data_IF_704768723206
#
_entry.id   IF_704768723206
#
_cell.length_a   1.000
_cell.length_b   1.000
_cell.length_c   1.000
_cell.angle_alpha   90.00
_cell.angle_beta   90.00
_cell.angle_gamma   90.00
#
_symmetry.space_group_name_H-M   'P 1'
#
loop_
_entity.id
_entity.type
_entity.pdbx_description
1 polymer ?
#
# COMPACT_ATOMS: atom_id res chain seq x y z
N UNK A 1 1.01 14.05 64.83
CA UNK A 1 0.33 13.95 63.99
C UNK A 1 1.14 14.45 62.39
N UNK A 2 1.23 13.04 62.34
CA UNK A 2 1.80 13.25 60.73
C UNK A 2 0.36 13.63 59.54
N UNK A 3 1.31 14.77 58.75
CA UNK A 3 0.40 14.87 57.93
C UNK A 3 0.21 13.92 56.35
N UNK A 4 -0.83 13.26 55.98
CA UNK A 4 -0.40 12.91 54.72
C UNK A 4 -0.16 13.55 53.49
N UNK A 5 0.49 13.10 52.51
CA UNK A 5 0.50 14.07 51.43
C UNK A 5 -0.80 14.11 50.43
N UNK A 6 -1.30 15.08 49.61
CA UNK A 6 -2.14 15.44 49.00
C UNK A 6 -1.84 14.50 47.75
N UNK A 7 -2.89 14.14 47.70
CA UNK A 7 -3.57 13.31 46.07
C UNK A 7 -3.01 14.45 45.10
N UNK A 8 -1.88 13.69 44.33
CA UNK A 8 -1.57 14.82 43.17
C UNK A 8 -3.41 14.89 42.31
N UNK A 9 -3.73 15.74 42.03
CA UNK A 9 -4.76 16.17 40.99
C UNK A 9 -4.18 16.07 39.70
N UNK A 10 -4.66 14.64 39.23
CA UNK A 10 -4.60 14.21 37.89
C UNK A 10 -5.33 14.83 37.19
N UNK A 11 -4.41 15.86 35.91
CA UNK A 11 -5.17 16.46 34.77
C UNK A 11 -5.67 15.58 33.89
N UNK A 12 -6.82 15.96 33.52
CA UNK A 12 -7.84 14.85 32.64
C UNK A 12 -7.04 14.26 31.29
N UNK A 13 -6.52 13.27 31.54
CA UNK A 13 -6.55 12.75 30.05
C UNK A 13 -6.45 13.42 29.15
N UNK A 14 -5.94 14.37 28.29
CA UNK A 14 -6.20 15.16 27.05
C UNK A 14 -6.48 13.69 25.91
N UNK A 15 -7.44 13.89 25.23
CA UNK A 15 -8.27 12.82 23.99
C UNK A 15 -6.68 12.73 23.02
N UNK A 16 -5.95 11.73 22.60
CA UNK A 16 -5.70 11.63 21.58
C UNK A 16 -5.64 12.61 20.10
N UNK A 17 -4.78 12.98 19.03
CA UNK A 17 -5.32 13.72 17.91
C UNK A 17 -6.12 12.51 17.34
N UNK A 18 -7.01 13.33 16.30
CA UNK A 18 -8.30 12.23 15.82
C UNK A 18 -7.67 11.69 14.82
N UNK A 19 -5.99 11.76 13.94
CA UNK A 19 -5.51 10.34 13.38
C UNK A 19 -5.80 9.26 14.28
N UNK A 20 -4.94 9.53 15.62
CA UNK A 20 -4.66 8.62 16.35
C UNK A 20 -6.39 7.91 16.89
N UNK A 21 -6.88 8.56 17.13
CA UNK A 21 -8.46 8.40 17.19
C UNK A 21 -8.86 7.09 16.10
N UNK A 22 -9.09 7.86 14.70
CA UNK A 22 -9.52 6.86 14.24
C UNK A 22 -8.27 5.70 13.73
N UNK A 23 -6.79 5.59 13.68
CA UNK A 23 -6.80 4.11 13.94
C UNK A 23 -6.76 3.02 14.99
N UNK A 24 -7.23 3.77 16.26
CA UNK A 24 -7.54 2.86 17.66
C UNK A 24 -8.74 2.19 17.57
N UNK A 25 -9.35 2.95 16.88
CA UNK A 25 -11.40 2.46 16.58
C UNK A 25 -11.61 1.37 15.28
N UNK A 26 -10.26 2.08 14.11
CA UNK A 26 -10.19 1.13 13.34
C UNK A 26 -9.90 -0.50 13.58
N UNK A 27 -8.46 -0.32 14.30
CA UNK A 27 -7.80 -1.85 14.89
C UNK A 27 -8.63 -2.16 15.65
N UNK A 28 -9.59 -1.65 16.47
CA UNK A 28 -10.55 -2.56 17.72
C UNK A 28 -12.01 -3.17 16.43
N UNK A 29 -11.94 -2.51 15.42
CA UNK A 29 -13.23 -2.99 14.63
C UNK A 29 -12.66 -4.15 14.13
N UNK A 30 -11.15 -4.08 13.77
CA UNK A 30 -10.84 -5.43 13.28
C UNK A 30 -10.42 -6.19 14.03
N UNK A 31 -9.84 -6.42 15.44
CA UNK A 31 -10.05 -6.96 16.13
C UNK A 31 -11.12 -7.92 16.71
N UNK A 32 -12.37 -6.92 16.94
CA UNK A 32 -14.11 -7.32 16.97
C UNK A 32 -14.55 -8.47 15.81
N UNK A 33 -14.24 -7.43 14.67
CA UNK A 33 -14.62 -8.70 13.35
C UNK A 33 -13.96 -10.35 13.31
N UNK A 34 -12.85 -9.89 13.66
CA UNK A 34 -12.21 -11.39 14.20
C UNK A 34 -12.01 -12.40 14.95
N UNK A 35 -12.39 -11.87 16.38
CA UNK A 35 -13.44 -12.45 17.03
C UNK A 35 -14.31 -13.08 17.40
N UNK A 36 -15.33 -12.25 16.33
CA UNK A 36 -17.04 -12.95 16.54
C UNK A 36 -16.96 -13.33 15.26
N UNK A 37 -16.38 -14.14 14.22
CA UNK A 37 -15.76 -14.89 13.31
C UNK A 37 -16.42 -16.00 13.51
N UNK A 38 -17.35 -16.86 12.81
CA UNK A 38 -17.67 -17.91 13.49
C UNK A 38 -16.60 -18.96 12.43
N UNK A 39 -16.31 -19.00 11.49
CA UNK A 39 -15.27 -20.09 10.93
C UNK A 39 -13.81 -19.10 10.43
N UNK A 40 -13.86 -18.23 10.86
CA UNK A 40 -12.41 -17.04 10.82
C UNK A 40 -11.85 -16.76 9.25
N UNK A 41 -12.24 -18.19 8.19
CA UNK A 41 -11.33 -17.41 6.75
C UNK A 41 -11.11 -16.19 6.31
N UNK A 42 -12.11 -15.94 6.38
CA UNK A 42 -12.42 -14.63 5.67
C UNK A 42 -11.24 -13.93 6.56
N UNK A 43 -11.25 -13.80 7.86
CA UNK A 43 -10.41 -13.17 8.66
C UNK A 43 -8.95 -12.98 8.31
N UNK A 44 -8.93 -13.96 8.31
CA UNK A 44 -7.58 -14.72 8.26
C UNK A 44 -7.07 -14.44 6.92
N UNK A 45 -7.53 -14.34 5.81
CA UNK A 45 -6.97 -13.76 4.66
C UNK A 45 -7.11 -12.42 4.24
N UNK A 46 -7.78 -11.77 5.23
CA UNK A 46 -7.69 -10.17 5.42
C UNK A 46 -6.44 -10.19 6.08
N UNK A 47 -6.07 -11.02 7.48
CA UNK A 47 -4.85 -10.39 7.85
C UNK A 47 -3.96 -10.64 6.79
N UNK A 48 -3.59 -12.04 6.30
CA UNK A 48 -2.60 -12.51 5.62
C UNK A 48 -2.34 -11.39 4.16
N UNK A 49 -3.05 -11.14 3.62
CA UNK A 49 -2.91 -10.44 2.54
C UNK A 49 -2.81 -8.86 3.09
N UNK A 50 -3.10 -8.30 4.41
CA UNK A 50 -2.86 -6.94 4.56
C UNK A 50 -1.61 -7.13 5.40
N UNK A 51 -0.89 -8.13 5.60
CA UNK A 51 0.76 -8.37 6.13
C UNK A 51 1.60 -8.64 4.91
N UNK A 52 1.17 -9.00 3.91
CA UNK A 52 1.21 -9.05 2.38
C UNK A 52 1.36 -7.76 1.77
N UNK A 53 0.64 -7.05 1.66
CA UNK A 53 0.38 -5.45 0.85
C UNK A 53 0.04 -4.49 2.17
N UNK A 54 1.36 -4.83 3.29
CA UNK A 54 1.15 -3.38 4.45
C UNK A 54 2.14 -2.32 3.47
N UNK A 55 1.12 -1.07 4.73
CA UNK A 55 1.49 0.36 4.53
C UNK A 55 1.59 0.34 6.20
N UNK A 56 2.52 1.92 6.09
CA UNK A 56 2.67 2.18 7.49
C UNK A 56 2.04 3.16 7.77
N UNK A 57 1.52 2.55 9.29
CA UNK A 57 0.82 3.51 9.85
C UNK A 57 1.56 5.24 10.36
N UNK A 58 2.68 5.02 10.54
CA UNK A 58 3.42 5.73 10.71
C UNK A 58 3.76 6.81 9.72
N UNK A 59 3.72 6.80 8.59
CA UNK A 59 3.09 7.46 7.05
C UNK A 59 2.13 8.18 7.32
N UNK A 60 0.67 7.55 7.25
CA UNK A 60 -0.48 7.17 6.97
C UNK A 60 -1.51 6.98 7.75
N UNK A 61 -1.34 7.68 9.28
CA UNK A 61 -1.97 7.07 10.09
C UNK A 61 -4.04 6.82 10.08
N UNK A 62 -4.07 7.98 9.09
CA UNK A 62 -5.60 8.32 9.02
C UNK A 62 -6.14 6.79 8.19
N UNK A 63 -5.66 6.00 7.13
CA UNK A 63 -5.46 5.27 5.71
C UNK A 63 -5.22 4.30 6.14
N UNK A 64 -4.66 3.54 7.19
CA UNK A 64 -4.86 2.33 6.92
C UNK A 64 -6.25 1.31 7.17
N UNK A 65 -7.20 1.99 8.06
CA UNK A 65 -7.70 0.94 8.11
C UNK A 65 -9.16 1.40 7.09
N UNK A 66 -8.77 2.12 6.29
CA UNK A 66 -9.47 2.43 5.23
C UNK A 66 -9.22 1.40 4.13
N UNK A 67 -7.55 1.34 4.18
CA UNK A 67 -6.79 0.40 2.81
C UNK A 67 -7.06 -0.71 3.23
N UNK A 68 -7.49 -1.07 4.36
CA UNK A 68 -7.91 -2.82 4.41
C UNK A 68 -9.37 -3.09 4.35
N UNK A 69 -10.24 -2.08 4.77
CA UNK A 69 -11.52 -2.16 4.48
C UNK A 69 -12.06 -2.02 2.77
N UNK A 70 -11.55 -1.12 2.15
CA UNK A 70 -11.68 -0.23 1.03
C UNK A 70 -10.94 -1.75 -0.16
N UNK A 71 -9.34 -1.79 0.01
CA UNK A 71 -8.75 -2.40 -1.16
C UNK A 71 -8.69 -4.10 -0.99
N UNK A 72 -8.53 -4.66 0.20
CA UNK A 72 -8.39 -6.05 0.89
C UNK A 72 -9.36 -6.52 0.98
N UNK A 73 -10.03 -6.10 1.83
CA UNK A 73 -11.34 -7.19 2.49
C UNK A 73 -12.17 -7.14 1.68
N UNK A 74 -12.75 -6.62 0.25
CA UNK A 74 -13.32 -6.87 -1.17
C UNK A 74 -13.16 -8.25 -1.98
N UNK A 75 -11.60 -8.14 -1.81
CA UNK A 75 -10.88 -8.76 -2.49
C UNK A 75 -10.81 -10.09 -2.31
N UNK A 76 -10.63 -10.23 -0.86
CA UNK A 76 -9.88 -11.78 -0.18
C UNK A 76 -10.19 -12.75 -0.94
N UNK A 77 -11.64 -12.94 -1.64
CA UNK A 77 -11.99 -14.19 -1.91
C UNK A 77 -12.42 -14.35 -3.56
N UNK A 78 -12.00 -13.23 -4.32
CA UNK A 78 -11.76 -12.62 -5.62
C UNK A 78 -10.59 -13.39 -6.27
N UNK A 79 -9.86 -12.50 -7.47
CA UNK A 79 -9.32 -12.64 -8.29
C UNK A 79 -7.80 -12.02 -7.57
N UNK A 80 -7.21 -12.31 -7.77
CA UNK A 80 -5.47 -12.13 -7.01
C UNK A 80 -5.38 -10.49 -7.61
N UNK A 81 -5.64 -10.65 -9.45
CA UNK A 81 -5.48 -9.22 -10.30
C UNK A 81 -6.39 -8.31 -9.29
N UNK A 82 -7.24 -8.24 -9.31
CA UNK A 82 -8.01 -7.65 -8.79
C UNK A 82 -8.23 -6.74 -7.26
N UNK A 83 -7.49 -7.84 -6.13
CA UNK A 83 -6.82 -7.53 -5.27
C UNK A 83 -5.48 -6.53 -5.81
N UNK A 84 -4.44 -7.10 -6.11
CA UNK A 84 -3.17 -6.37 -6.58
C UNK A 84 -3.65 -4.78 -7.27
N UNK A 85 -4.46 -4.63 -7.74
CA UNK A 85 -5.09 -3.71 -8.55
C UNK A 85 -5.60 -2.88 -7.73
N UNK A 86 -6.59 -3.20 -6.71
CA UNK A 86 -7.11 -2.37 -5.71
C UNK A 86 -6.18 -1.67 -4.67
N UNK A 87 -5.25 -2.72 -4.20
CA UNK A 87 -3.89 -2.58 -3.39
C UNK A 87 -3.40 -1.20 -3.94
N UNK A 88 -2.59 -1.44 -4.98
CA UNK A 88 -1.67 -0.79 -5.86
C UNK A 88 -2.37 0.87 -6.11
N UNK A 89 -3.21 0.85 -6.43
CA UNK A 89 -4.20 1.99 -6.49
C UNK A 89 -4.79 2.96 -5.36
N UNK A 90 -4.61 2.40 -4.54
CA UNK A 90 -5.25 2.92 -3.10
C UNK A 90 -4.37 4.12 -2.76
N UNK A 91 -4.86 4.92 -2.84
CA UNK A 91 -3.76 6.42 -1.87
C UNK A 91 -3.26 5.89 -1.21
N UNK A 92 -3.37 5.05 -0.17
CA UNK A 92 -2.46 4.41 1.53
C UNK A 92 -1.23 4.07 0.85
N UNK A 93 -1.58 3.29 -0.40
CA UNK A 93 -0.17 2.62 -1.12
C UNK A 93 0.37 3.53 -1.54
N UNK A 94 -0.13 4.80 -2.41
CA UNK A 94 0.62 5.39 -3.08
C UNK A 94 1.67 6.30 -2.25
N UNK A 95 0.91 6.92 -1.58
CA UNK A 95 1.29 7.87 -0.01
C UNK A 95 2.63 7.01 0.27
N UNK A 96 2.07 5.59 1.18
CA UNK A 96 3.12 4.82 1.60
C UNK A 96 4.62 4.63 0.62
N UNK A 97 4.49 4.35 -0.82
CA UNK A 97 5.62 4.10 -1.73
C UNK A 97 5.83 5.53 -2.39
N UNK A 98 5.43 6.56 -1.90
CA UNK A 98 5.75 8.35 -2.12
C UNK A 98 5.48 8.38 -4.13
N UNK A 99 4.83 7.40 -4.66
CA UNK A 99 4.39 7.34 -5.82
C UNK A 99 3.47 8.84 -6.24
N UNK A 100 2.90 9.57 -5.53
CA UNK A 100 2.40 10.50 -5.27
C UNK A 100 3.38 11.97 -5.49
N UNK A 101 4.20 11.68 -5.57
CA UNK A 101 5.54 12.34 -5.77
C UNK A 101 6.45 12.27 -7.31
N UNK A 102 5.42 10.99 -7.98
CA UNK A 102 6.35 10.70 -9.33
C UNK A 102 6.33 11.40 -10.23
N UNK A 103 7.05 11.72 -10.59
CA UNK A 103 6.91 12.47 -12.49
C UNK A 103 7.42 12.07 -13.55
N UNK A 104 7.17 11.47 -14.69
CA UNK A 104 7.86 11.22 -16.11
C UNK A 104 8.92 12.66 -16.27
N UNK A 105 9.99 12.14 -15.98
CA UNK A 105 11.02 13.40 -16.95
C UNK A 105 10.31 14.17 -18.33
N UNK A 106 9.77 13.32 -18.95
CA UNK A 106 9.47 14.15 -20.28
C UNK A 106 8.14 14.55 -20.35
N UNK A 107 7.38 14.02 -18.72
CA UNK A 107 5.97 14.58 -18.59
C UNK A 107 5.80 16.14 -18.82
N UNK A 108 4.78 16.70 -19.10
CA UNK A 108 4.42 18.43 -18.62
C UNK A 108 4.97 18.96 -17.87
N UNK A 109 4.99 18.43 -16.58
CA UNK A 109 5.42 18.38 -15.53
C UNK A 109 6.33 18.48 -15.34
N UNK A 110 7.52 17.26 -15.41
CA UNK A 110 8.55 16.67 -15.18
C UNK A 110 9.38 18.12 -15.79
N UNK A 111 9.10 18.17 -17.40
CA UNK A 111 10.13 19.49 -17.68
C UNK A 111 9.97 20.46 -17.19
N UNK A 112 9.14 21.30 -16.03
CA UNK A 112 9.50 22.32 -15.50
C UNK A 112 9.90 21.79 -13.81
N UNK A 113 10.21 21.33 -13.64
CA UNK A 113 10.07 20.91 -12.22
C UNK A 113 11.19 19.55 -12.33
N UNK A 114 12.20 20.13 -11.14
CA UNK A 114 13.15 19.37 -10.78
C UNK A 114 12.94 18.10 -10.04
N UNK A 115 11.84 17.54 -10.02
CA UNK A 115 11.38 15.99 -9.47
C UNK A 115 11.67 14.97 -10.41
N UNK A 116 11.99 14.13 -9.63
CA UNK A 116 12.46 12.96 -10.85
C UNK A 116 11.44 11.60 -10.61
N UNK A 117 11.68 10.63 -11.62
CA UNK A 117 10.70 9.35 -11.65
C UNK A 117 11.09 8.62 -10.07
N UNK A 118 10.05 8.11 -8.99
CA UNK A 118 10.03 7.32 -8.07
C UNK A 118 9.90 5.86 -8.78
N UNK A 119 10.86 5.10 -8.44
CA UNK A 119 10.83 3.39 -8.41
C UNK A 119 10.12 2.81 -7.46
N UNK A 120 9.89 3.03 -6.62
CA UNK A 120 9.76 2.29 -5.20
C UNK A 120 8.25 1.71 -5.75
N UNK A 121 7.30 2.07 -5.91
CA UNK A 121 5.97 1.28 -6.08
C UNK A 121 6.66 0.29 -7.47
N UNK A 122 6.80 0.89 -8.31
CA UNK A 122 7.14 -0.40 -9.39
C UNK A 122 7.69 -1.20 -8.62
N UNK A 123 8.96 -0.83 -8.42
CA UNK A 123 10.01 -2.42 -7.04
C UNK A 123 9.07 -3.03 -6.31
N UNK A 124 8.35 -2.27 -5.53
CA UNK A 124 7.61 -3.31 -4.43
C UNK A 124 6.60 -4.33 -5.19
N UNK A 125 6.09 -3.87 -6.26
CA UNK A 125 4.84 -4.45 -6.91
C UNK A 125 5.61 -5.52 -7.72
N UNK A 126 6.77 -5.46 -7.97
CA UNK A 126 7.58 -6.85 -9.19
C UNK A 126 8.23 -7.73 -7.92
N UNK A 127 9.01 -7.21 -7.26
CA UNK A 127 9.78 -7.67 -6.26
C UNK A 127 8.95 -8.25 -5.01
N UNK A 128 7.69 -7.60 -4.18
CA UNK A 128 7.49 -8.23 -2.92
C UNK A 128 6.16 -8.14 -2.93
N UNK A 129 5.58 -7.65 -4.09
CA UNK A 129 3.78 -8.10 -4.65
C UNK A 129 3.54 -9.11 -5.31
N UNK A 130 4.25 -9.42 -6.42
CA UNK A 130 3.57 -10.20 -7.69
C UNK A 130 5.24 -11.37 -7.73
N UNK A 131 6.18 -10.91 -8.47
CA UNK A 131 6.90 -11.66 -8.89
C UNK A 131 8.38 -12.43 -7.81
N UNK A 132 8.45 -11.83 -6.49
CA UNK A 132 9.25 -12.27 -5.77
C UNK A 132 11.01 -11.47 -6.11
N UNK A 133 11.74 -11.61 -5.24
CA UNK A 133 13.00 -11.10 -5.16
C UNK A 133 13.95 -11.76 -6.38
N UNK A 134 14.66 -11.50 -7.77
CA UNK A 134 15.44 -11.71 -8.51
C UNK A 134 14.60 -12.83 -9.22
N UNK A 135 13.01 -12.85 -9.67
CA UNK A 135 12.73 -13.79 -10.45
C UNK A 135 12.38 -13.38 -12.06
N UNK A 136 13.39 -12.97 -12.36
CA UNK A 136 13.71 -12.81 -14.06
C UNK A 136 13.59 -11.34 -14.38
N UNK A 137 13.13 -10.50 -13.67
CA UNK A 137 12.92 -8.87 -14.36
C UNK A 137 14.17 -7.86 -14.14
N UNK A 138 14.22 -7.02 -14.88
CA UNK A 138 15.92 -6.45 -14.91
C UNK A 138 15.20 -4.65 -14.14
N UNK A 139 16.48 -3.90 -14.06
CA UNK A 139 16.49 -2.69 -13.69
C UNK A 139 15.64 -1.84 -14.57
N UNK A 140 15.44 -2.28 -15.85
CA UNK A 140 15.18 -1.32 -17.18
C UNK A 140 13.47 -1.84 -16.70
N UNK A 141 12.70 -2.95 -16.28
CA UNK A 141 11.66 -3.39 -15.97
C UNK A 141 11.11 -2.44 -15.26
N UNK A 142 11.99 -2.39 -14.07
CA UNK A 142 11.47 -1.63 -12.70
C UNK A 142 11.10 0.24 -13.30
N UNK A 143 12.31 0.82 -13.78
CA UNK A 143 12.39 1.72 -14.42
C UNK A 143 10.87 2.50 -15.37
N UNK A 144 11.10 1.34 -16.35
CA UNK A 144 9.95 1.68 -17.48
C UNK A 144 8.41 1.08 -16.76
N UNK A 145 8.29 0.08 -15.63
CA UNK A 145 6.77 0.24 -15.28
C UNK A 145 6.81 1.59 -13.79
N UNK A 146 8.07 2.36 -13.66
CA UNK A 146 7.58 3.01 -12.33
C UNK A 146 7.14 4.75 -13.68
N UNK A 147 7.68 4.11 -14.88
CA UNK A 147 6.81 5.50 -15.91
C UNK A 147 6.10 5.08 -16.05
N UNK A 148 5.20 3.88 -16.69
CA UNK A 148 3.61 3.40 -16.63
C UNK A 148 3.03 4.24 -15.25
N UNK A 149 3.51 3.69 -13.94
CA UNK A 149 2.88 4.24 -12.73
C UNK A 149 3.22 5.85 -12.63
N UNK A 150 3.27 6.83 -13.61
CA UNK A 150 3.29 8.40 -13.34
C UNK A 150 2.35 8.45 -13.31
N UNK A 151 2.06 10.09 -12.94
CA UNK A 151 0.48 10.06 -12.56
C UNK A 151 -0.49 9.35 -11.53
N UNK A 152 -0.39 8.69 -11.35
CA UNK A 152 -0.85 7.96 -9.94
C UNK A 152 -1.11 8.70 -8.93
N UNK A 153 -2.20 9.16 -8.71
CA UNK A 153 -1.77 10.58 -7.43
C UNK A 153 -3.18 9.95 -6.83
N UNK A 154 -3.55 10.98 -5.55
CA UNK A 154 -4.97 11.33 -4.86
C UNK A 154 -5.15 12.56 -5.18
N UNK A 155 -6.42 12.44 -4.78
CA UNK A 155 -7.13 13.89 -4.19
C UNK A 155 -7.26 14.01 -2.82
N UNK A 156 -6.65 15.61 -2.56
CA UNK A 156 -6.24 16.07 -1.60
C UNK A 156 -7.77 16.00 -0.92
N UNK A 157 -7.07 15.60 0.83
CA UNK A 157 -8.75 15.44 1.95
C UNK A 157 -9.39 16.79 1.71
N UNK A 158 -8.77 18.18 1.59
CA UNK A 158 -9.64 18.92 1.03
C UNK A 158 -10.57 19.22 -0.12
N UNK A 159 -10.59 18.78 -0.91
CA UNK A 159 -11.18 18.65 -1.71
C UNK A 159 -12.82 18.08 -1.37
N UNK A 160 -13.57 18.83 -1.40
CA UNK A 160 -15.23 18.60 -0.67
C UNK A 160 -15.57 17.48 -1.29
N UNK A 161 -15.47 17.09 -2.75
CA UNK A 161 -16.98 15.57 -2.82
C UNK A 161 -15.67 14.30 -2.96
N UNK A 162 -14.48 14.16 -3.65
CA UNK A 162 -13.61 13.19 -3.76
C UNK A 162 -12.29 13.23 -3.07
N UNK A 163 -11.93 13.96 -1.67
CA UNK A 163 -11.14 13.89 -0.88
C UNK A 163 -10.83 12.53 -0.75
N UNK A 164 -9.15 12.43 -0.78
CA UNK A 164 -9.22 11.01 -0.12
C UNK A 164 -8.82 10.08 -1.19
N UNK A 165 -9.62 10.24 -2.59
CA UNK A 165 -9.80 9.33 -3.66
C UNK A 165 -8.48 9.36 -4.83
N UNK A 166 -8.68 7.99 -5.70
CA UNK A 166 -7.14 7.82 -6.54
C UNK A 166 -7.65 8.75 -7.71
N UNK A 167 -6.58 9.47 -8.39
CA UNK A 167 -6.73 10.37 -9.12
C UNK A 167 -6.01 9.80 -10.24
N UNK A 168 -5.93 10.20 -11.19
CA UNK A 168 -4.47 10.10 -12.95
C UNK A 168 -4.92 11.20 -13.30
N UNK A 169 -3.91 12.09 -12.87
CA UNK A 169 -2.95 13.17 -13.25
C UNK A 169 -1.95 13.12 -14.95
N UNK A 170 -2.71 13.45 -15.91
CA UNK A 170 -2.21 13.21 -17.16
C UNK A 170 -0.72 13.97 -17.31
N UNK A 171 -0.74 15.18 -16.91
CA UNK A 171 0.43 16.60 -16.68
C UNK A 171 1.57 15.90 -16.03
N UNK A 172 1.87 14.65 -14.89
CA UNK A 172 2.40 14.30 -14.59
C UNK A 172 3.23 12.51 -15.21
N UNK A 173 2.09 12.08 -15.84
CA UNK A 173 2.33 11.00 -16.68
C UNK A 173 3.48 10.93 -18.22
N UNK A 174 4.73 9.98 -17.93
CA UNK A 174 5.46 9.98 -18.49
C UNK A 174 5.12 9.71 -19.97
N UNK A 175 5.33 10.26 -21.20
CA UNK A 175 4.78 9.99 -22.54
C UNK A 175 5.71 9.14 -22.93
N UNK A 176 4.80 8.17 -24.01
CA UNK A 176 5.25 7.10 -24.93
C UNK A 176 5.20 5.88 -24.71
N UNK A 177 5.66 4.88 -25.46
CA UNK A 177 5.35 3.24 -25.26
C UNK A 177 6.61 3.13 -23.89
N UNK A 178 5.98 2.15 -23.34
CA UNK A 178 6.62 1.50 -21.75
C UNK A 178 7.18 -0.12 -22.33
N UNK A 179 8.21 -0.15 -22.32
CA UNK A 179 8.31 -1.97 -22.22
C UNK A 179 8.66 -2.60 -20.75
N UNK A 180 7.47 -3.51 -21.01
CA UNK A 180 8.03 -3.61 -19.16
C UNK A 180 8.13 -5.60 -19.12
N UNK A 181 8.64 -6.26 -18.73
CA UNK A 181 8.82 -7.83 -19.22
C UNK A 181 8.50 -8.27 -20.59
N UNK A 182 9.04 -7.80 -21.14
CA UNK A 182 9.19 -7.81 -22.55
C UNK A 182 8.10 -7.62 -23.31
N UNK A 183 7.04 -6.73 -22.85
CA UNK A 183 6.07 -6.26 -23.34
C UNK A 183 5.65 -4.77 -23.67
N UNK A 184 5.61 -4.48 -24.50
CA UNK A 184 5.35 -2.77 -24.66
C UNK A 184 3.63 -2.67 -24.83
N UNK A 185 3.60 -1.56 -24.17
CA UNK A 185 2.57 -0.82 -23.76
C UNK A 185 2.47 -0.04 -24.32
N UNK A 186 1.50 0.40 -25.00
CA UNK A 186 1.28 1.68 -25.87
C UNK A 186 0.96 2.87 -25.00
N UNK A 187 0.57 4.18 -25.19
CA UNK A 187 0.35 5.20 -24.22
C UNK A 187 -0.95 5.11 -24.46
N UNK A 188 -1.72 4.25 -23.79
CA UNK A 188 -3.35 3.55 -23.36
C UNK A 188 -3.48 4.39 -22.05
N UNK A 189 -4.94 4.83 -21.63
CA UNK A 189 -4.83 5.55 -20.04
C UNK A 189 -3.76 4.94 -19.16
N UNK A 190 -3.06 5.52 -18.20
CA UNK A 190 -2.22 4.67 -17.56
C UNK A 190 -3.03 3.72 -16.59
N UNK A 191 -3.99 3.40 -16.04
CA UNK A 191 -4.87 2.93 -15.40
C UNK A 191 -4.91 1.17 -16.39
N UNK A 192 -5.39 1.44 -17.64
CA UNK A 192 -5.11 0.41 -18.61
C UNK A 192 -4.01 -0.28 -18.76
N UNK A 193 -2.89 -0.24 -19.00
CA UNK A 193 -1.25 -0.51 -19.02
C UNK A 193 -1.03 -1.19 -17.83
N UNK A 194 -1.18 -0.64 -16.52
CA UNK A 194 -0.66 -1.03 -15.24
C UNK A 194 -1.15 -2.12 -14.66
N UNK A 195 -3.09 -2.35 -15.09
CA UNK A 195 -3.39 -3.44 -15.25
C UNK A 195 -3.36 -4.62 -15.68
N UNK A 196 -3.15 -4.40 -16.99
CA UNK A 196 -2.56 -5.12 -17.84
C UNK A 196 -0.65 -5.85 -17.54
N UNK A 197 -0.20 -4.89 -17.06
CA UNK A 197 1.56 -5.52 -16.11
C UNK A 197 0.24 -6.43 -14.94
N UNK A 198 0.07 -6.10 -14.20
CA UNK A 198 -0.47 -6.73 -13.14
C UNK A 198 -1.14 -8.17 -13.27
N UNK A 199 -2.03 -8.41 -14.66
CA UNK A 199 -2.76 -9.18 -14.97
C UNK A 199 -1.61 -10.46 -15.72
N UNK A 200 -0.48 -10.25 -16.56
CA UNK A 200 0.61 -10.57 -16.74
C UNK A 200 1.72 -10.93 -16.30
N UNK A 201 2.28 -10.10 -15.25
CA UNK A 201 3.07 -10.80 -13.98
C UNK A 201 2.66 -11.76 -13.08
N UNK A 202 1.17 -12.05 -13.09
CA UNK A 202 0.51 -13.23 -12.24
C UNK A 202 0.08 -14.19 -13.60
N UNK A 203 -0.13 -13.97 -14.38
CA UNK A 203 -0.01 -15.57 -15.39
C UNK A 203 1.10 -15.83 -15.83
N UNK A 204 2.66 -15.34 -15.87
CA UNK A 204 3.59 -15.49 -16.02
C UNK A 204 4.43 -16.63 -14.43
N UNK A 205 3.72 -16.02 -13.33
CA UNK A 205 4.19 -16.39 -11.96
C UNK A 205 3.15 -17.80 -12.02
N UNK A 206 3.79 -18.87 -12.70
CA UNK A 206 2.70 -20.16 -12.60
C UNK A 206 2.70 -20.56 -10.93
N UNK A 207 1.66 -20.99 -10.39
CA UNK A 207 1.20 -21.27 -9.25
C UNK A 207 2.18 -22.70 -8.98
N UNK A 208 2.57 -23.23 -9.95
CA UNK A 208 3.68 -24.15 -10.01
C UNK A 208 5.02 -23.74 -8.78
N UNK A 209 5.37 -22.27 -9.07
CA UNK A 209 6.49 -21.71 -8.46
C UNK A 209 6.67 -20.72 -7.13
N UNK A 210 5.31 -21.42 -6.34
CA UNK A 210 5.38 -20.74 -4.97
C UNK A 210 6.18 -21.08 -4.20
N UNK A 211 6.91 -22.18 -4.89
CA UNK A 211 8.26 -22.36 -3.45
C UNK A 211 8.79 -21.56 -3.11
N UNK A 212 9.75 -20.48 -3.90
CA UNK A 212 10.04 -19.63 -3.36
C UNK A 212 9.06 -18.84 -2.07
N UNK A 213 7.61 -18.43 -2.05
CA UNK A 213 7.01 -18.09 -1.32
C UNK A 213 6.98 -18.29 -0.40
N UNK A 214 7.15 -19.88 -0.05
CA UNK A 214 6.87 -20.68 1.26
C UNK A 214 8.02 -20.46 1.97
N UNK A 215 9.04 -20.14 1.76
CA UNK A 215 10.38 -20.10 2.55
C UNK A 215 10.77 -18.56 2.99
N UNK A 216 10.07 -17.10 1.97
CA UNK A 216 10.11 -15.95 2.07
C UNK A 216 9.28 -15.67 3.21
N UNK A 217 7.72 -16.70 3.31
CA UNK A 217 6.80 -16.14 4.07
C UNK A 217 7.37 -16.47 5.56
N UNK A 218 8.09 -17.31 5.68
CA UNK A 218 8.74 -18.18 7.13
C UNK A 218 9.94 -17.49 7.27
N UNK A 219 10.59 -16.87 6.66
CA UNK A 219 11.80 -15.84 7.15
C UNK A 219 11.42 -14.25 7.94
N UNK A 220 10.50 -14.02 8.60
CA UNK A 220 10.25 -13.16 10.08
C UNK A 220 12.08 -12.04 9.60
N UNK A 221 12.15 -11.37 8.96
CA UNK A 221 13.44 -11.30 9.10
C UNK A 221 14.27 -9.97 8.16
N UNK A 222 13.37 -9.18 7.31
CA UNK A 222 13.66 -7.93 7.00
C UNK A 222 13.04 -6.79 7.68
N UNK A 223 14.09 -6.15 7.77
CA UNK A 223 13.94 -5.14 8.60
C UNK A 223 12.56 -3.89 8.54
N UNK A 224 12.44 -4.02 6.99
CA UNK A 224 10.97 -3.74 6.46
C UNK A 224 9.54 -4.27 7.20
N UNK A 225 9.85 -5.45 6.69
CA UNK A 225 8.84 -6.21 7.79
C UNK A 225 8.57 -6.21 9.18
N UNK A 226 9.58 -5.79 9.77
CA UNK A 226 9.44 -5.59 11.55
C UNK A 226 8.53 -4.21 11.99
N UNK A 227 8.59 -3.06 11.09
CA UNK A 227 8.16 -2.13 10.75
C UNK A 227 6.19 -2.66 11.15
N UNK A 228 5.89 -3.03 9.62
CA UNK A 228 5.00 -3.45 9.91
C UNK A 228 4.12 -4.34 11.09
N UNK A 229 4.93 -5.35 11.44
CA UNK A 229 3.92 -6.18 12.44
C UNK A 229 4.39 -5.32 14.13
N UNK A 230 5.52 -4.58 14.05
CA UNK A 230 5.80 -3.92 15.39
C UNK A 230 4.49 -2.80 15.61
N UNK A 231 3.86 -2.15 14.94
CA UNK A 231 2.66 -0.97 15.11
C UNK A 231 1.61 -1.99 15.48
N UNK A 232 1.48 -2.79 15.30
CA UNK A 232 0.04 -3.86 16.29
C UNK A 232 -0.20 -3.91 17.58
N UNK A 233 1.66 -4.03 18.06
CA UNK A 233 1.44 -4.32 19.50
C UNK A 233 1.91 -3.08 20.35
N UNK A 234 2.72 -2.05 19.68
CA UNK A 234 2.88 -1.18 20.58
C UNK A 234 1.44 -0.34 21.12
N UNK A 235 -0.14 -0.37 20.69
CA UNK A 235 -0.36 0.52 21.20
C UNK A 235 -1.53 -0.42 22.08
N UNK A 236 -1.06 -1.76 22.49
CA UNK A 236 -2.02 -2.03 22.87
C UNK A 236 -1.39 -2.21 24.74
N UNK A 237 -0.05 -1.99 24.76
CA UNK A 237 0.61 -1.98 26.25
C UNK A 237 0.62 -0.38 27.01
N UNK A 238 -0.18 0.64 26.39
CA UNK A 238 -0.19 1.83 27.42
C UNK A 238 -1.42 2.09 28.06
#
# INVERSE_FOLDING_TARGET
MAQLPGAASGSPAQKPPLPQQIILSEAKARFDAAANAEIGLVERLVWFWSNHFCVSADKDVAMVGAYEREAIRPHVLGRFADLLQAVESHPAMLLYLDNVQSMGADSIAGINQDKGLNENLARETLELHTLGVRSGYSQADVTNFAKVLTGWTWLRPEEPVHGGEFVFVRRFHEPGDQVVLGKRYTEVPALKAAIRVFSQSYSAARWTDLRPWRRSAIRIGSPARRQCVDVGWQAAGA
#
